data_IF_811473688506
#
_entry.id   IF_811473688506
#
_cell.length_a   1.000
_cell.length_b   1.000
_cell.length_c   1.000
_cell.angle_alpha   90.00
_cell.angle_beta   90.00
_cell.angle_gamma   90.00
#
_symmetry.space_group_name_H-M   'P 1'
#
loop_
_entity.id
_entity.type
_entity.pdbx_description
1 polymer ?
#
# COMPACT_ATOMS: atom_id res chain seq x y z
N UNK A 1 34.93 -3.92 -55.77
CA UNK A 1 33.05 -3.60 -55.41
C UNK A 1 33.20 -4.36 -54.45
N UNK A 2 33.35 -4.93 -54.20
CA UNK A 2 32.84 -6.32 -52.99
C UNK A 2 33.46 -5.82 -51.60
N UNK A 3 34.65 -5.04 -51.55
CA UNK A 3 34.99 -4.94 -50.12
C UNK A 3 34.65 -3.25 -49.86
N UNK A 4 34.25 -2.54 -50.37
CA UNK A 4 33.19 -1.59 -49.69
C UNK A 4 31.93 -2.06 -48.81
N UNK A 5 30.78 -2.75 -49.93
CA UNK A 5 29.88 -3.24 -49.20
C UNK A 5 30.11 -4.12 -48.00
N UNK A 6 31.06 -4.91 -47.41
CA UNK A 6 31.63 -5.65 -46.29
C UNK A 6 31.78 -5.15 -45.68
N UNK A 7 32.25 -3.67 -45.32
CA UNK A 7 32.63 -2.53 -44.29
C UNK A 7 31.63 -1.47 -43.77
N UNK A 8 31.04 -1.46 -44.88
CA UNK A 8 29.47 -0.61 -44.77
C UNK A 8 28.46 -1.41 -44.07
N UNK A 9 28.25 -3.13 -44.23
CA UNK A 9 27.71 -3.61 -43.72
C UNK A 9 28.10 -3.75 -42.22
N UNK A 10 29.31 -4.21 -41.57
CA UNK A 10 29.82 -3.78 -40.32
C UNK A 10 29.82 -2.75 -39.72
N UNK A 11 29.74 -1.44 -40.66
CA UNK A 11 29.39 -0.06 -39.36
C UNK A 11 28.31 -0.09 -39.47
N UNK A 12 27.08 -0.88 -40.42
CA UNK A 12 26.26 -1.04 -39.75
C UNK A 12 25.64 -1.89 -38.79
N UNK A 13 26.00 -2.88 -38.68
CA UNK A 13 25.99 -3.81 -37.62
C UNK A 13 26.32 -3.44 -36.41
N UNK A 14 27.72 -2.70 -36.00
CA UNK A 14 28.05 -2.06 -35.04
C UNK A 14 27.51 -0.87 -34.61
N UNK A 15 26.99 -0.17 -35.33
CA UNK A 15 25.92 0.83 -35.21
C UNK A 15 24.21 0.25 -34.34
N UNK A 16 23.77 -0.77 -34.78
CA UNK A 16 22.84 -1.51 -34.37
C UNK A 16 23.06 -2.05 -32.67
N UNK A 17 24.52 -2.90 -32.66
CA UNK A 17 24.73 -3.61 -31.08
C UNK A 17 25.07 -2.10 -30.20
N UNK A 18 25.72 -0.64 -30.60
CA UNK A 18 25.37 0.12 -29.98
C UNK A 18 24.27 0.98 -29.07
N UNK A 19 23.33 0.64 -30.27
CA UNK A 19 22.28 1.31 -29.94
C UNK A 19 21.36 -0.11 -28.64
N UNK A 20 21.48 -1.19 -29.06
CA UNK A 20 20.80 -2.11 -28.16
C UNK A 20 21.53 -2.11 -26.75
N UNK A 21 23.04 -1.86 -27.02
CA UNK A 21 23.45 -1.53 -25.49
C UNK A 21 23.29 -0.20 -25.06
N UNK A 22 22.84 0.45 -25.39
CA UNK A 22 22.73 2.09 -24.91
C UNK A 22 20.60 1.89 -24.52
N UNK A 23 20.25 0.92 -25.09
CA UNK A 23 19.07 0.63 -24.64
C UNK A 23 18.62 -0.33 -23.12
N UNK A 24 19.47 -1.35 -23.34
CA UNK A 24 19.75 -2.24 -22.28
C UNK A 24 20.05 -0.97 -20.72
N UNK A 25 21.23 -0.30 -20.98
CA UNK A 25 21.57 0.59 -20.36
C UNK A 25 20.37 1.70 -19.41
N UNK A 26 19.40 2.14 -20.46
CA UNK A 26 18.16 3.19 -19.62
C UNK A 26 17.19 2.21 -19.17
N UNK A 27 17.03 1.17 -19.53
CA UNK A 27 15.88 0.04 -19.24
C UNK A 27 16.37 -0.09 -17.41
N UNK A 28 17.79 -0.73 -17.47
CA UNK A 28 18.56 -0.87 -15.88
C UNK A 28 18.03 0.88 -14.57
N UNK A 29 17.61 1.61 -14.85
CA UNK A 29 17.58 2.67 -14.37
C UNK A 29 16.46 3.14 -13.58
N UNK A 30 15.39 2.14 -14.18
CA UNK A 30 14.14 3.05 -13.69
C UNK A 30 13.12 1.86 -12.97
N UNK A 31 14.08 0.79 -12.61
CA UNK A 31 13.34 -0.07 -11.01
C UNK A 31 12.75 0.92 -9.88
N UNK A 32 12.15 1.45 -9.84
CA UNK A 32 11.31 1.95 -8.62
C UNK A 32 10.87 0.93 -7.85
N UNK A 33 11.46 0.28 -7.39
CA UNK A 33 10.69 -0.98 -6.28
C UNK A 33 9.69 -0.29 -5.26
N UNK A 34 8.57 -0.34 -6.10
CA UNK A 34 6.97 0.20 -5.29
C UNK A 34 6.97 -1.18 -4.40
N UNK A 35 7.76 -0.79 -3.11
CA UNK A 35 7.31 -1.69 -1.57
C UNK A 35 5.88 -0.97 -1.13
N UNK A 36 4.87 -2.03 -1.00
CA UNK A 36 3.57 -1.41 -0.16
C UNK A 36 3.98 -1.39 1.25
N UNK A 37 3.69 -0.52 2.02
CA UNK A 37 3.76 -0.52 3.30
C UNK A 37 2.58 -2.31 4.12
N UNK A 38 2.94 -2.31 4.75
CA UNK A 38 2.33 -3.49 5.84
C UNK A 38 2.28 -2.63 6.96
N UNK A 39 0.95 -3.31 7.23
CA UNK A 39 -0.50 -2.63 8.30
C UNK A 39 -0.50 -3.64 9.05
N UNK A 40 -1.12 -3.85 10.16
CA UNK A 40 -2.59 -4.72 10.83
C UNK A 40 -3.92 -4.22 10.20
N UNK A 41 -4.30 -5.45 9.30
CA UNK A 41 -5.52 -5.69 8.71
C UNK A 41 -6.57 -6.36 9.54
N UNK A 42 -7.66 -6.11 10.32
CA UNK A 42 -8.42 -7.01 11.25
C UNK A 42 -9.41 -6.31 11.86
N UNK A 43 -10.35 -6.66 12.28
CA UNK A 43 -11.63 -5.98 12.86
C UNK A 43 -12.38 -6.99 14.28
N UNK A 44 -12.14 -5.89 15.02
CA UNK A 44 -12.38 -6.89 16.84
C UNK A 44 -13.63 -7.77 16.66
N UNK A 45 -14.91 -7.18 15.89
CA UNK A 45 -15.73 -8.44 15.76
C UNK A 45 -15.27 -9.67 15.64
N UNK A 46 -14.05 -9.90 14.72
CA UNK A 46 -14.06 -11.45 14.19
C UNK A 46 -12.64 -11.82 14.94
N UNK A 47 -12.15 -11.05 15.27
CA UNK A 47 -10.38 -11.08 16.21
C UNK A 47 -10.69 -10.41 17.41
N UNK A 48 -10.80 -11.16 18.25
CA UNK A 48 -10.50 -10.74 19.75
C UNK A 48 -9.27 -9.93 19.85
N UNK A 49 -8.00 -10.33 19.08
CA UNK A 49 -6.80 -9.46 19.16
C UNK A 49 -6.92 -8.41 18.44
N UNK A 50 -8.00 -7.93 17.25
CA UNK A 50 -7.45 -6.54 16.80
C UNK A 50 -8.37 -5.57 18.21
N UNK A 51 -8.19 -5.88 19.47
CA UNK A 51 -9.27 -5.16 20.15
C UNK A 51 -8.43 -3.69 20.39
N UNK A 52 -9.05 -2.25 21.07
CA UNK A 52 -8.77 -1.14 20.95
C UNK A 52 -7.42 -0.99 21.58
N UNK A 53 -7.11 -1.37 22.64
CA UNK A 53 -5.64 -1.78 23.68
C UNK A 53 -5.28 -3.08 22.63
N UNK A 54 -3.92 -2.57 22.15
CA UNK A 54 -3.18 -3.11 20.98
C UNK A 54 -1.83 -3.79 21.61
N UNK A 55 -1.81 -4.84 21.94
CA UNK A 55 -0.50 -5.16 22.82
C UNK A 55 0.12 -5.84 21.71
N UNK A 56 1.32 -5.31 21.02
CA UNK A 56 2.20 -5.98 20.10
C UNK A 56 3.07 -6.87 20.31
N UNK A 57 3.25 -6.87 21.63
CA UNK A 57 4.32 -8.34 22.15
C UNK A 57 3.27 -9.53 22.04
N UNK A 58 2.17 -9.52 22.76
CA UNK A 58 1.67 -10.60 22.98
C UNK A 58 0.35 -10.47 21.62
N UNK A 59 -0.18 -10.18 20.65
CA UNK A 59 -0.25 -10.19 19.64
C UNK A 59 0.20 -11.66 18.96
N UNK A 60 -0.37 -12.28 18.07
CA UNK A 60 -0.27 -13.31 17.24
C UNK A 60 -0.97 -12.51 15.89
N UNK A 61 -1.26 -11.44 15.83
CA UNK A 61 -1.82 -10.57 14.56
C UNK A 61 -0.06 -10.32 14.22
N UNK A 62 -0.20 -10.18 12.60
CA UNK A 62 1.00 -9.85 11.87
C UNK A 62 0.49 -9.28 10.69
N UNK A 63 1.11 -7.93 10.90
CA UNK A 63 0.77 -6.71 9.47
C UNK A 63 1.00 -7.48 7.90
N UNK A 64 0.38 -7.31 7.08
CA UNK A 64 -0.23 -7.71 6.09
C UNK A 64 -0.13 -6.44 4.84
N UNK A 65 0.75 -6.99 3.71
CA UNK A 65 0.93 -5.56 2.58
C UNK A 65 -0.11 -5.26 2.32
N UNK A 66 -0.25 -4.08 1.92
CA UNK A 66 -1.30 -3.32 1.72
C UNK A 66 -1.49 -2.84 0.05
N UNK A 67 -0.82 -4.30 -0.94
CA UNK A 67 -1.27 -4.24 -2.15
C UNK A 67 -2.32 -4.29 -2.57
N UNK A 68 -3.52 -4.29 -1.85
CA UNK A 68 -4.87 -4.49 -2.29
C UNK A 68 -5.28 -3.04 -2.25
N UNK A 69 -4.83 -2.20 -1.95
CA UNK A 69 -5.11 -0.42 -1.70
C UNK A 69 -4.37 0.23 -2.77
N UNK A 70 -4.87 0.79 -4.08
CA UNK A 70 -4.01 1.85 -4.59
C UNK A 70 -3.31 3.06 -3.96
N UNK A 71 -2.51 3.12 -4.32
CA UNK A 71 -0.97 4.34 -3.39
C UNK A 71 -1.47 4.24 -1.35
N UNK A 72 -1.34 3.11 -1.56
CA UNK A 72 -1.89 3.12 0.37
C UNK A 72 -0.53 3.56 0.84
N UNK A 73 -0.58 4.35 1.86
CA UNK A 73 0.22 5.43 2.29
C UNK A 73 0.14 5.15 4.06
N UNK A 74 -1.17 5.15 4.45
CA UNK A 74 -1.30 5.01 6.56
C UNK A 74 -1.71 3.96 6.49
N UNK A 75 -1.48 3.54 7.63
CA UNK A 75 -2.17 2.30 8.40
C UNK A 75 -3.36 3.51 8.79
N UNK A 76 -4.01 2.89 8.82
CA UNK A 76 -5.86 3.66 9.90
C UNK A 76 -6.22 2.70 10.91
N UNK A 77 -6.64 3.66 12.18
CA UNK A 77 -7.31 2.88 13.07
C UNK A 77 -8.35 3.00 13.64
N UNK A 78 -9.55 2.79 13.07
CA UNK A 78 -10.83 3.60 13.57
C UNK A 78 -11.73 2.33 14.64
N UNK A 79 -12.38 3.10 15.51
CA UNK A 79 -12.64 2.60 16.80
C UNK A 79 -14.19 3.50 17.16
N UNK A 80 -15.12 2.72 17.61
CA UNK A 80 -16.45 3.26 18.17
C UNK A 80 -17.39 2.68 17.09
N UNK A 81 -17.87 3.69 16.56
CA UNK A 81 -19.09 3.05 15.12
C UNK A 81 -18.56 3.34 13.66
N UNK A 82 -18.57 2.19 13.03
CA UNK A 82 -18.15 2.16 11.69
C UNK A 82 -18.60 1.72 10.83
N UNK A 83 -19.14 1.63 9.73
CA UNK A 83 -19.70 1.11 8.79
C UNK A 83 -21.06 0.24 9.55
N UNK A 84 -21.26 1.07 10.40
CA UNK A 84 -22.73 0.06 11.12
C UNK A 84 -22.61 -0.76 12.17
N UNK A 85 -20.94 -1.65 12.71
CA UNK A 85 -20.50 -1.78 13.54
C UNK A 85 -20.08 -1.25 14.71
N UNK A 86 -19.48 -2.03 16.09
CA UNK A 86 -19.24 -1.08 17.15
C UNK A 86 -18.49 -2.16 17.19
N UNK A 87 -16.81 -1.49 17.03
CA UNK A 87 -15.77 -2.26 17.19
C UNK A 87 -14.47 -1.34 16.44
N UNK A 88 -13.14 -1.75 16.85
CA UNK A 88 -12.21 -1.09 16.09
C UNK A 88 -12.04 -2.36 15.00
N UNK A 89 -11.33 -1.39 13.81
CA UNK A 89 -11.01 -2.08 12.51
C UNK A 89 -9.78 -1.40 12.23
N UNK A 90 -9.10 -2.49 11.86
CA UNK A 90 -7.55 -1.34 11.54
C UNK A 90 -6.94 -1.51 9.66
N UNK A 91 -6.98 -1.32 9.18
CA UNK A 91 -6.78 -1.11 7.52
C UNK A 91 -5.55 -0.05 6.54
N UNK A 92 -5.71 -0.39 6.00
CA UNK A 92 -4.60 0.53 4.76
C UNK A 92 -5.62 1.54 4.23
N UNK A 93 -5.06 2.71 3.94
CA UNK A 93 -5.70 3.71 3.51
C UNK A 93 -4.22 4.70 2.70
N UNK A 94 -4.87 5.27 1.50
CA UNK A 94 -4.30 5.98 0.30
C UNK A 94 -4.16 7.64 1.22
N UNK A 95 -4.99 8.00 1.86
CA UNK A 95 -4.88 9.65 2.76
C UNK A 95 -4.82 9.01 4.12
N UNK A 96 -3.90 10.31 4.32
CA UNK A 96 -3.92 10.66 5.84
C UNK A 96 -5.55 10.60 6.22
N UNK A 97 -6.51 10.15 7.32
CA UNK A 97 -7.69 10.16 8.31
C UNK A 97 -7.42 11.33 9.11
N UNK A 98 -6.31 11.32 9.57
CA UNK A 98 -6.00 12.32 11.28
C UNK A 98 -6.55 11.74 12.37
N UNK A 99 -6.31 12.25 13.39
CA UNK A 99 -6.77 12.05 14.31
C UNK A 99 -7.98 12.71 15.16
N UNK A 100 -8.88 12.03 15.12
CA UNK A 100 -10.46 13.18 15.31
C UNK A 100 -11.52 11.99 16.03
N UNK A 101 -11.70 12.10 16.89
CA UNK A 101 -13.14 11.48 17.50
C UNK A 101 -14.31 12.45 17.48
N UNK A 102 -15.49 11.56 16.84
CA UNK A 102 -16.65 12.34 16.92
C UNK A 102 -18.02 11.67 17.87
N UNK A 103 -19.19 12.71 18.41
CA UNK A 103 -19.99 11.34 19.16
C UNK A 103 -21.08 11.27 18.00
N UNK A 104 -21.57 10.08 17.98
CA UNK A 104 -22.07 9.78 17.01
C UNK A 104 -23.68 9.21 17.65
N UNK A 105 -25.03 9.62 17.06
CA UNK A 105 -25.78 8.82 17.58
C UNK A 105 -27.46 8.28 16.76
N UNK A 106 -26.85 6.99 17.04
CA UNK A 106 -28.00 6.03 16.01
C UNK A 106 -29.84 6.63 16.01
N UNK A 107 -30.47 6.24 15.44
CA UNK A 107 -31.82 6.31 15.73
C UNK A 107 -32.12 5.64 16.20
N UNK A 108 -32.87 5.40 17.45
CA UNK A 108 -33.72 4.66 18.41
C UNK A 108 -33.13 4.49 19.93
N UNK A 109 -31.40 4.97 19.65
CA UNK A 109 -30.21 5.12 20.89
C UNK A 109 -30.23 6.20 21.81
N UNK A 110 -30.15 5.83 23.04
CA UNK A 110 -30.55 6.58 24.32
C UNK A 110 -29.16 7.63 24.92
N UNK A 111 -28.11 6.74 24.10
CA UNK A 111 -26.37 7.42 24.37
C UNK A 111 -25.98 7.60 23.04
N UNK A 112 -24.63 8.86 23.33
CA UNK A 112 -23.97 8.49 22.21
C UNK A 112 -22.91 8.08 22.55
N UNK A 113 -22.40 7.70 21.27
CA UNK A 113 -21.15 6.70 20.83
C UNK A 113 -19.77 7.70 20.42
N UNK A 114 -18.75 7.26 21.10
CA UNK A 114 -17.98 7.86 20.66
C UNK A 114 -17.28 7.11 19.77
N UNK A 115 -16.93 7.74 18.38
CA UNK A 115 -16.16 7.30 17.54
C UNK A 115 -14.84 7.86 16.99
N UNK A 116 -13.67 7.06 17.23
CA UNK A 116 -12.28 7.61 16.62
C UNK A 116 -11.55 7.45 15.28
N UNK A 117 -10.87 7.85 14.46
CA UNK A 117 -10.26 7.64 13.82
C UNK A 117 -8.82 8.57 14.04
N UNK A 118 -7.54 7.03 14.11
CA UNK A 118 -6.40 7.41 14.18
C UNK A 118 -5.45 6.93 13.05
#
# INVERSE_FOLDING_TARGET
MLRKYSKFFINFLTFLLRIILLMIVLDSKNHLKVTAINCYQCDSNSDLECSEIFDLERTQLKPKPCDDVYEASYCIKTTGLFGGQIGTIRNCSSRDLGDRCSFVKRSGDQRYIRSCIK
#
